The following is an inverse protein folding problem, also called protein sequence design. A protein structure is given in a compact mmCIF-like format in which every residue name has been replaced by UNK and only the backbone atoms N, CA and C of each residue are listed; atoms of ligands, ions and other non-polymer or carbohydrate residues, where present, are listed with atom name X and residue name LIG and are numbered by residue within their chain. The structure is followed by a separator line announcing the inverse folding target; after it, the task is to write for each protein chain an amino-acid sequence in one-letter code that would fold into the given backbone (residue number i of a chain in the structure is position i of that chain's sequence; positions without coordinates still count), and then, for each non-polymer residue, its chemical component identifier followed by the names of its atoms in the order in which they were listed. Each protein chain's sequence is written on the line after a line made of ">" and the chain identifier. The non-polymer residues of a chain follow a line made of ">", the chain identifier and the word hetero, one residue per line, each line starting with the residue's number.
data_IF_491140601191
#
_entry.id   IF_491140601191
#
_cell.length_a   1.000
_cell.length_b   1.000
_cell.length_c   1.000
_cell.angle_alpha   90.00
_cell.angle_beta   90.00
_cell.angle_gamma   90.00
#
_symmetry.space_group_name_H-M   'P 1'
#
loop_
_entity.id
_entity.type
_entity.pdbx_description
1 polymer ?
#
# COMPACT_ATOMS: atom_id res chain seq x y z
N UNK A 1 -0.34 8.10 -25.50
CA UNK A 1 -1.27 9.08 -25.00
C UNK A 1 -2.42 8.38 -25.68
N UNK A 2 -3.48 8.40 -24.89
CA UNK A 2 -5.11 8.44 -25.81
C UNK A 2 -5.94 9.29 -25.28
N UNK A 3 -6.68 9.61 -26.39
CA UNK A 3 -7.89 10.63 -26.57
C UNK A 3 -8.22 10.95 -27.78
N UNK A 4 -8.44 12.63 -27.98
CA UNK A 4 -9.09 12.90 -29.74
C UNK A 4 -7.65 12.76 -30.62
N UNK A 5 -8.15 12.02 -31.61
CA UNK A 5 -7.21 11.92 -33.04
C UNK A 5 -6.16 12.50 -33.04
N UNK A 6 -7.20 14.42 -33.73
CA UNK A 6 -6.25 15.18 -33.88
C UNK A 6 -5.02 15.82 -33.33
N UNK A 7 -5.72 15.84 -31.62
CA UNK A 7 -4.57 16.35 -30.60
C UNK A 7 -3.29 14.99 -30.86
N UNK A 8 -3.57 13.83 -30.54
CA UNK A 8 -2.55 12.41 -30.86
C UNK A 8 -1.99 12.56 -32.10
N UNK A 9 -2.48 13.20 -32.76
CA UNK A 9 -1.43 13.40 -34.41
C UNK A 9 -0.58 14.36 -34.37
N UNK A 10 -1.26 15.89 -33.95
CA UNK A 10 -0.39 16.40 -33.88
C UNK A 10 0.77 16.42 -32.95
N UNK A 11 0.76 15.36 -31.88
CA UNK A 11 2.08 15.13 -30.50
C UNK A 11 2.67 13.89 -31.53
N UNK A 12 2.15 13.39 -32.42
CA UNK A 12 2.67 12.54 -33.04
C UNK A 12 3.83 13.06 -34.16
N UNK A 13 3.03 14.02 -34.73
CA UNK A 13 3.88 14.89 -36.01
C UNK A 13 5.31 15.80 -35.38
N UNK A 14 5.58 16.03 -33.71
CA UNK A 14 6.64 16.24 -33.40
C UNK A 14 7.14 15.47 -32.49
N UNK A 15 6.86 14.20 -32.80
CA UNK A 15 7.88 13.11 -32.68
C UNK A 15 8.61 12.74 -33.64
N UNK A 16 10.05 11.68 -33.11
CA UNK A 16 11.02 11.16 -33.98
C UNK A 16 10.05 10.53 -34.84
N UNK A 17 10.43 10.47 -36.21
CA UNK A 17 11.73 11.23 -36.59
C UNK A 17 11.89 12.78 -36.79
N UNK A 18 10.88 13.20 -36.83
CA UNK A 18 10.66 14.76 -36.91
C UNK A 18 11.80 15.42 -35.37
N UNK A 19 12.27 16.83 -35.98
CA UNK A 19 12.98 17.38 -35.22
C UNK A 19 12.19 18.43 -34.20
N UNK A 20 10.99 17.76 -33.59
CA UNK A 20 9.86 18.30 -32.75
C UNK A 20 10.66 17.93 -31.25
N UNK A 21 10.10 18.90 -30.13
CA UNK A 21 10.30 18.74 -28.62
C UNK A 21 9.77 17.51 -28.52
N UNK A 22 8.85 16.62 -28.92
CA UNK A 22 8.66 15.22 -28.49
C UNK A 22 9.86 14.00 -28.89
N UNK A 23 10.74 14.57 -29.25
CA UNK A 23 12.39 13.67 -29.49
C UNK A 23 12.91 12.97 -28.65
N UNK A 24 12.94 14.36 -27.84
CA UNK A 24 13.23 14.27 -26.29
C UNK A 24 12.77 13.19 -25.37
N UNK A 25 11.45 13.14 -25.97
CA UNK A 25 10.29 12.23 -25.01
C UNK A 25 10.09 10.64 -25.17
N UNK A 26 11.04 10.40 -26.16
CA UNK A 26 11.07 8.84 -26.49
C UNK A 26 11.42 7.94 -25.21
N UNK A 27 10.51 7.05 -25.32
CA UNK A 27 10.43 5.85 -24.43
C UNK A 27 11.61 4.63 -24.73
N UNK A 28 12.17 3.84 -23.60
CA UNK A 28 12.72 2.88 -24.36
C UNK A 28 12.45 1.48 -24.86
N UNK A 29 12.72 0.24 -25.24
CA UNK A 29 12.36 -0.91 -25.34
C UNK A 29 11.44 -1.61 -24.60
N UNK A 30 12.32 -1.45 -23.53
CA UNK A 30 12.11 -2.19 -21.94
C UNK A 30 10.28 -1.38 -21.57
N UNK A 31 10.50 -0.12 -21.83
CA UNK A 31 9.36 0.71 -21.02
C UNK A 31 7.93 0.18 -21.89
N UNK A 32 8.01 0.17 -23.21
CA UNK A 32 7.37 -0.32 -24.42
C UNK A 32 6.60 -1.86 -24.07
N UNK A 33 7.62 -2.66 -23.55
CA UNK A 33 7.03 -4.39 -23.22
C UNK A 33 6.61 -4.23 -22.00
N UNK A 34 7.36 -3.46 -20.67
CA UNK A 34 6.23 -3.46 -19.71
C UNK A 34 5.29 -2.42 -19.24
N UNK A 35 5.02 -1.66 -20.19
CA UNK A 35 3.66 -1.03 -20.63
C UNK A 35 2.93 -2.13 -21.37
N UNK A 36 2.94 -2.67 -22.51
CA UNK A 36 2.36 -3.53 -22.60
C UNK A 36 1.90 -4.66 -22.07
N UNK A 37 2.13 -5.53 -20.98
CA UNK A 37 2.63 -6.17 -19.96
C UNK A 37 1.67 -5.52 -19.44
N UNK A 38 1.82 -4.37 -18.72
CA UNK A 38 0.65 -3.89 -17.44
C UNK A 38 -0.63 -3.57 -18.23
N UNK A 39 -0.74 -3.80 -19.91
CA UNK A 39 -2.01 -3.03 -19.96
C UNK A 39 -2.70 -4.48 -20.03
N UNK A 40 -2.32 -5.52 -20.41
CA UNK A 40 -2.25 -7.06 -20.56
C UNK A 40 -2.92 -7.58 -19.58
N UNK A 41 -1.82 -7.62 -18.37
CA UNK A 41 -2.29 -7.34 -17.09
C UNK A 41 -3.29 -6.90 -16.80
N UNK A 42 -3.83 -5.68 -16.54
CA UNK A 42 -4.67 -4.98 -16.52
C UNK A 42 -5.93 -5.26 -16.74
N UNK A 43 -6.25 -6.00 -17.76
CA UNK A 43 -7.20 -6.75 -18.91
C UNK A 43 -7.66 -7.77 -17.90
N UNK A 44 -6.57 -8.58 -17.95
CA UNK A 44 -6.56 -10.11 -17.63
C UNK A 44 -7.00 -9.89 -15.95
N UNK A 45 -7.11 -9.06 -15.23
CA UNK A 45 -6.97 -9.39 -13.93
C UNK A 45 -8.60 -9.02 -13.23
N UNK A 46 -9.13 -10.18 -12.28
CA UNK A 46 -10.22 -10.03 -12.18
C UNK A 46 -9.88 -9.40 -10.62
N UNK A 47 -10.22 -7.88 -10.41
CA UNK A 47 -10.15 -6.69 -9.59
C UNK A 47 -11.21 -7.62 -8.48
N UNK A 48 -12.30 -8.21 -8.51
CA UNK A 48 -13.16 -8.72 -7.54
C UNK A 48 -12.33 -9.69 -6.30
N UNK A 49 -11.80 -10.80 -6.97
CA UNK A 49 -10.39 -12.17 -6.45
C UNK A 49 -9.53 -10.86 -5.94
N UNK A 50 -8.87 -10.15 -6.45
CA UNK A 50 -7.75 -9.19 -6.02
C UNK A 50 -8.01 -8.64 -4.36
N UNK A 51 -9.32 -7.60 -4.52
CA UNK A 51 -9.68 -7.01 -3.85
C UNK A 51 -10.33 -8.18 -2.63
N UNK A 52 -10.79 -8.81 -2.83
CA UNK A 52 -11.26 -10.17 -1.66
C UNK A 52 -9.42 -11.03 -1.03
N UNK A 53 -8.86 -11.32 -1.71
CA UNK A 53 -7.46 -11.49 -1.14
C UNK A 53 -6.52 -10.42 -0.36
N UNK A 54 -6.85 -8.99 -0.86
CA UNK A 54 -6.15 -8.43 -0.10
C UNK A 54 -7.25 -8.18 1.47
N UNK A 55 -7.69 -8.10 1.56
CA UNK A 55 -9.55 -8.00 2.48
C UNK A 55 -8.89 -9.45 3.23
N UNK A 56 -9.04 -10.12 2.75
CA UNK A 56 -8.24 -11.23 3.96
C UNK A 56 -7.47 -11.41 4.40
N UNK A 57 -6.52 -11.08 3.66
CA UNK A 57 -4.77 -10.44 4.54
C UNK A 57 -5.14 -9.29 5.50
N UNK A 58 -5.62 -8.34 5.03
CA UNK A 58 -6.12 -7.48 6.51
C UNK A 58 -6.97 -7.99 7.24
N UNK A 59 -7.81 -8.61 7.02
CA UNK A 59 -8.50 -9.53 8.03
C UNK A 59 -7.45 -10.62 9.11
N UNK A 60 -6.87 -11.26 8.46
CA UNK A 60 -5.81 -12.36 8.97
C UNK A 60 -4.96 -11.34 10.23
N UNK A 61 -4.42 -9.86 9.99
CA UNK A 61 -3.75 -9.06 10.66
C UNK A 61 -4.00 -8.45 11.77
N UNK A 62 -5.59 -8.34 11.64
CA UNK A 62 -6.43 -7.68 12.71
C UNK A 62 -6.63 -8.62 13.58
N UNK A 63 -7.00 -10.15 12.90
CA UNK A 63 -7.36 -11.44 13.92
C UNK A 63 -6.31 -11.38 14.85
N UNK A 64 -5.38 -11.51 14.05
CA UNK A 64 -3.57 -11.84 14.98
C UNK A 64 -3.12 -10.72 16.01
N UNK A 65 -3.74 -9.36 15.79
CA UNK A 65 -3.75 -8.28 16.84
C UNK A 65 -4.98 -8.20 17.60
N UNK A 66 -6.35 -8.74 17.55
CA UNK A 66 -7.11 -8.75 18.40
C UNK A 66 -6.81 -9.05 19.60
N UNK A 67 -7.32 -8.47 20.82
CA UNK A 67 -7.06 -8.18 22.29
C UNK A 67 -5.64 -7.79 22.99
N UNK A 68 -4.59 -7.64 22.26
CA UNK A 68 -3.34 -7.31 22.60
C UNK A 68 -3.51 -5.69 23.29
N UNK A 69 -3.08 -5.83 24.27
CA UNK A 69 -3.36 -4.62 25.35
C UNK A 69 -2.96 -3.60 24.80
N UNK A 70 -3.33 -1.99 24.81
CA UNK A 70 -2.64 -0.78 24.54
C UNK A 70 -3.09 -0.36 23.14
N UNK A 71 -3.49 -1.40 21.98
CA UNK A 71 -4.18 -0.90 20.42
C UNK A 71 -5.61 -1.21 20.87
N UNK A 72 -6.26 -1.06 19.91
CA UNK A 72 -7.22 -0.96 19.34
C UNK A 72 -6.89 -1.42 17.84
N UNK A 73 -7.80 -2.76 16.70
CA UNK A 73 -7.64 -2.78 15.99
C UNK A 73 -9.12 -2.70 14.61
N UNK A 74 -9.10 -2.53 13.61
CA UNK A 74 -9.83 -2.72 13.23
C UNK A 74 -9.83 -2.58 11.44
N UNK A 75 -10.23 -3.31 10.51
CA UNK A 75 -10.61 -3.16 9.24
C UNK A 75 -11.09 -2.21 8.23
N UNK A 76 -10.64 -1.34 7.54
CA UNK A 76 -11.39 -0.67 6.88
C UNK A 76 -11.52 -1.13 5.22
N UNK A 77 -12.58 -1.09 4.75
CA UNK A 77 -12.50 -1.50 3.13
C UNK A 77 -12.08 -1.02 2.32
N UNK A 78 -12.29 0.30 2.32
CA UNK A 78 -12.06 1.87 1.08
C UNK A 78 -11.26 3.02 1.87
N UNK A 79 -10.65 2.90 0.79
CA UNK A 79 -9.02 3.75 0.44
C UNK A 79 -9.98 5.58 0.73
N UNK A 80 -9.16 6.25 1.33
CA UNK A 80 -9.70 8.10 1.72
C UNK A 80 -10.70 7.90 0.50
N UNK A 81 -9.98 7.86 -0.99
CA UNK A 81 -11.29 8.40 -1.80
C UNK A 81 -12.28 7.73 -2.29
N UNK A 82 -12.44 6.61 -1.54
CA UNK A 82 -13.75 5.14 -1.20
C UNK A 82 -13.07 4.11 -2.61
N UNK A 83 -11.71 4.38 -3.23
CA UNK A 83 -11.06 3.14 -3.85
C UNK A 83 -11.10 2.01 -2.73
N UNK A 84 -11.38 0.70 -3.36
CA UNK A 84 -11.55 -1.04 -3.12
C UNK A 84 -10.15 -0.97 -2.91
N UNK A 85 -9.46 -0.50 -1.36
CA UNK A 85 -8.42 -1.02 -1.04
C UNK A 85 -8.98 -0.94 0.82
N UNK A 86 -8.59 -2.14 1.02
CA UNK A 86 -8.53 -2.91 2.61
C UNK A 86 -7.36 -2.32 3.10
N UNK A 87 -7.32 -1.95 4.41
CA UNK A 87 -6.13 -2.36 5.40
C UNK A 87 -6.57 -2.66 6.78
N UNK A 88 -5.49 -2.74 7.66
CA UNK A 88 -6.08 -2.97 9.05
C UNK A 88 -5.14 -1.63 9.50
N UNK A 89 -6.44 -1.38 10.66
CA UNK A 89 -5.76 -0.14 11.03
C UNK A 89 -5.90 -0.22 12.68
N UNK A 90 -4.95 0.22 13.03
CA UNK A 90 -4.41 -0.12 14.67
C UNK A 90 -3.83 1.27 15.46
N UNK A 91 -4.89 1.02 16.35
CA UNK A 91 -5.01 2.69 17.12
C UNK A 91 -4.33 2.35 18.50
N UNK A 92 -3.19 2.86 18.78
CA UNK A 92 -2.46 3.23 19.64
C UNK A 92 -3.10 3.91 20.98
N UNK A 93 -4.09 3.40 21.97
CA UNK A 93 -5.09 3.64 23.11
C UNK A 93 -4.25 4.63 23.93
N UNK A 94 -4.59 5.24 24.70
CA UNK A 94 -4.29 6.14 25.97
C UNK A 94 -3.10 5.33 26.91
N UNK A 95 -3.54 4.52 27.05
CA UNK A 95 -2.87 3.48 28.11
C UNK A 95 -1.59 3.01 27.32
N UNK A 96 -1.60 2.72 25.96
CA UNK A 96 -0.04 2.19 25.24
C UNK A 96 0.92 3.08 25.68
N UNK A 97 1.51 4.67 25.75
CA UNK A 97 2.10 5.83 26.76
C UNK A 97 3.09 5.60 25.55
N UNK A 98 3.49 5.13 24.27
CA UNK A 98 3.98 5.59 23.39
C UNK A 98 3.44 6.64 21.98
N UNK A 99 4.26 7.62 21.86
CA UNK A 99 3.36 8.48 20.60
C UNK A 99 3.42 7.72 19.48
N UNK A 100 2.90 7.87 17.79
CA UNK A 100 2.83 6.92 16.88
C UNK A 100 3.59 6.84 16.31
N UNK A 101 4.96 8.31 16.41
CA UNK A 101 6.15 8.37 15.70
C UNK A 101 7.14 6.84 16.20
N UNK A 102 7.33 7.38 17.53
CA UNK A 102 8.24 5.99 18.38
C UNK A 102 7.72 4.41 17.49
N UNK A 103 6.17 4.93 17.99
CA UNK A 103 5.80 3.06 17.68
C UNK A 103 6.10 2.50 15.90
N UNK A 104 5.86 3.60 15.26
CA UNK A 104 6.59 3.39 14.34
C UNK A 104 7.99 3.27 13.35
N UNK A 105 8.88 4.11 14.50
CA UNK A 105 10.13 3.78 14.52
C UNK A 105 11.16 2.91 14.72
N UNK A 106 9.90 2.22 15.81
CA UNK A 106 10.52 1.00 16.84
C UNK A 106 10.13 -0.47 15.92
N UNK A 107 8.72 -0.43 15.14
CA UNK A 107 8.84 -1.66 14.05
C UNK A 107 9.81 -1.36 12.66
N UNK A 108 10.10 -0.19 12.75
CA UNK A 108 10.81 -0.05 11.12
C UNK A 108 11.97 -0.79 11.50
N UNK A 109 12.90 -0.15 12.39
CA UNK A 109 14.17 -0.39 13.53
C UNK A 109 14.57 -1.82 14.15
N UNK A 110 13.43 -2.39 13.75
CA UNK A 110 13.61 -4.03 14.30
C UNK A 110 13.84 -5.20 12.68
N UNK A 111 14.09 -6.08 13.30
CA UNK A 111 14.29 -7.30 12.76
C UNK A 111 12.93 -8.83 12.63
N UNK A 112 12.97 -8.22 11.55
CA UNK A 112 12.51 -7.33 10.24
C UNK A 112 12.35 -6.40 10.69
N UNK A 113 12.41 -5.42 9.70
CA UNK A 113 11.35 -3.82 9.73
C UNK A 113 10.30 -3.89 8.93
N UNK A 114 9.91 -3.42 9.79
CA UNK A 114 7.56 -3.11 9.12
C UNK A 114 8.21 -1.75 9.36
N UNK A 115 7.74 -0.92 7.75
CA UNK A 115 7.09 -0.15 7.59
C UNK A 115 5.39 0.23 7.63
N UNK A 116 4.86 0.65 8.27
CA UNK A 116 3.83 0.87 8.22
C UNK A 116 3.58 2.37 7.64
N UNK A 117 2.34 2.82 7.94
CA UNK A 117 1.85 4.24 7.22
C UNK A 117 0.99 4.98 8.58
N UNK A 118 1.62 5.78 8.59
CA UNK A 118 0.43 6.91 9.29
C UNK A 118 -0.74 7.27 9.04
N UNK A 119 -1.96 6.98 9.71
CA UNK A 119 -3.50 7.68 9.67
C UNK A 119 -3.16 8.52 9.45
N UNK A 120 -4.05 9.38 8.31
CA UNK A 120 -4.18 11.09 7.82
C UNK A 120 -5.11 11.06 9.16
N UNK A 121 -6.45 10.52 8.55
CA UNK A 121 -8.05 10.91 9.81
C UNK A 121 -7.79 10.63 10.66
N UNK A 122 -6.32 10.24 11.41
CA UNK A 122 -6.17 9.82 12.79
C UNK A 122 -5.12 9.54 13.59
N UNK A 123 -5.23 10.69 14.38
CA UNK A 123 -3.35 11.41 14.84
C UNK A 123 -2.68 9.93 15.90
N UNK A 124 -3.53 9.22 16.24
CA UNK A 124 -2.99 7.66 17.04
C UNK A 124 -3.00 6.30 16.27
N UNK A 125 -3.21 6.84 15.11
CA UNK A 125 -3.30 5.57 14.00
C UNK A 125 -2.30 5.21 13.56
N UNK A 126 -2.21 3.88 12.71
CA UNK A 126 -1.34 3.86 11.97
C UNK A 126 -2.49 2.51 10.85
N UNK A 127 -1.40 2.24 10.05
CA UNK A 127 -2.10 1.50 8.90
C UNK A 127 -1.30 0.13 8.26
N UNK A 128 -1.45 -0.57 8.25
CA UNK A 128 -0.79 -2.17 7.60
C UNK A 128 -1.25 -2.15 5.95
N UNK A 129 -0.82 -2.22 5.51
CA UNK A 129 -1.53 -2.23 3.72
C UNK A 129 -1.51 -3.48 3.05
N UNK A 130 -2.53 -4.22 3.08
CA UNK A 130 -1.64 -5.77 2.61
C UNK A 130 -1.45 -6.00 1.38
N UNK A 131 -1.38 -5.26 0.25
CA UNK A 131 -0.42 -4.80 -0.89
C UNK A 131 0.83 -5.41 -0.80
N UNK A 132 1.53 -5.17 0.54
CA UNK A 132 3.02 -5.16 0.67
C UNK A 132 3.01 -6.18 1.79
N UNK A 133 2.65 -6.93 1.78
CA UNK A 133 2.46 -7.82 2.63
C UNK A 133 2.40 -9.54 1.94
N UNK A 134 3.30 -10.54 1.90
CA UNK A 134 2.63 -11.72 1.71
C UNK A 134 2.37 -12.73 2.51
N UNK A 135 1.42 -13.75 1.94
CA UNK A 135 0.51 -14.61 2.68
C UNK A 135 1.31 -15.36 3.71
N UNK A 136 2.58 -15.93 3.47
CA UNK A 136 3.51 -16.54 4.41
C UNK A 136 4.34 -15.39 5.24
N UNK A 137 3.77 -13.80 5.49
CA UNK A 137 4.59 -12.73 6.18
C UNK A 137 3.07 -12.22 7.62
N UNK A 138 2.20 -12.46 6.75
CA UNK A 138 1.27 -12.27 8.12
C UNK A 138 1.66 -12.41 9.48
N UNK A 139 2.17 -13.40 9.42
CA UNK A 139 2.51 -13.79 10.98
C UNK A 139 3.48 -13.41 11.68
N UNK A 140 4.50 -12.68 10.51
CA UNK A 140 6.03 -12.14 10.97
C UNK A 140 5.36 -10.89 11.15
N UNK A 141 4.41 -10.42 10.73
CA UNK A 141 4.09 -8.69 10.73
C UNK A 141 3.42 -8.90 12.31
N UNK A 142 2.38 -9.77 12.43
CA UNK A 142 1.49 -9.57 13.75
C UNK A 142 2.45 -9.92 14.72
N UNK A 143 3.22 -11.19 14.90
CA UNK A 143 4.49 -11.46 15.93
C UNK A 143 5.00 -9.64 15.87
N UNK A 144 5.44 -9.17 14.94
CA UNK A 144 6.70 -8.14 15.44
C UNK A 144 5.52 -6.69 16.11
N UNK A 145 4.32 -7.37 15.65
CA UNK A 145 3.37 -5.59 16.17
C UNK A 145 3.44 -5.47 17.31
N UNK A 146 3.29 -7.25 18.12
CA UNK A 146 2.61 -7.80 19.24
C UNK A 146 3.93 -7.37 20.37
N UNK A 147 5.42 -8.18 19.58
CA UNK A 147 6.84 -7.90 20.21
C UNK A 147 7.24 -5.84 20.60
N UNK A 148 6.54 -5.43 19.55
CA UNK A 148 7.19 -3.88 20.30
C UNK A 148 6.00 -3.16 21.30
N UNK A 149 4.85 -3.79 20.74
CA UNK A 149 3.61 -3.41 21.84
C UNK A 149 3.97 -3.78 22.97
N UNK A 150 4.44 -4.87 23.47
CA UNK A 150 4.41 -5.49 24.66
C UNK A 150 6.00 -4.91 25.50
N UNK A 151 6.87 -4.53 24.54
CA UNK A 151 8.42 -4.06 24.71
C UNK A 151 8.02 -2.62 25.74
N UNK A 152 6.84 -2.14 25.06
CA UNK A 152 6.40 -0.44 24.93
C UNK A 152 5.71 -0.53 26.72
N UNK A 153 5.15 -1.61 27.01
CA UNK A 153 4.34 -1.31 28.06
C UNK A 153 5.21 -2.28 29.65
N UNK A 154 6.43 -2.26 29.21
CA UNK A 154 7.46 -2.54 30.42
C UNK A 154 7.75 -1.03 30.84
#
# INVERSE_FOLDING_TARGET
>A
MVGREDLVASVQAMASPAHGIGRAFKTSKEDIVGLLRAVELALETDEGARYAELLRRAEQVAAGLAGVPGIAVRVLPNGRQGQPCPRTVVRLLPSFGWERRAFMAALRDGEPGIVVRALDEDADSVSVHPLGVRDEEVGVVVDRMIAVVRGATT
#
